data_IF_492279940642
#
_entry.id   IF_492279940642
#
_cell.length_a   1.000
_cell.length_b   1.000
_cell.length_c   1.000
_cell.angle_alpha   90.00
_cell.angle_beta   90.00
_cell.angle_gamma   90.00
#
_symmetry.space_group_name_H-M   'P 1'
#
loop_
_entity.id
_entity.type
_entity.pdbx_description
1 polymer ?
#
# COMPACT_ATOMS: atom_id res chain seq x y z
N UNK A 1 16.41 32.04 3.65
CA UNK A 1 16.63 30.92 4.57
C UNK A 1 15.86 30.53 5.70
N UNK A 2 15.64 29.39 5.84
CA UNK A 2 14.69 28.05 5.47
C UNK A 2 13.37 28.43 4.96
N UNK A 3 13.59 27.91 3.80
CA UNK A 3 11.66 27.78 3.07
C UNK A 3 11.36 26.30 3.82
N UNK A 4 10.28 26.87 4.42
CA UNK A 4 9.81 25.47 5.27
C UNK A 4 9.44 24.48 4.83
N UNK A 5 9.47 22.98 4.11
CA UNK A 5 8.60 21.94 3.84
C UNK A 5 7.49 22.31 4.22
N UNK A 6 5.93 21.99 3.54
CA UNK A 6 5.04 21.45 3.92
C UNK A 6 5.07 21.01 4.54
N UNK A 7 4.45 20.83 5.67
CA UNK A 7 4.01 19.52 7.15
C UNK A 7 2.65 18.77 6.48
N UNK A 8 3.26 17.52 5.73
CA UNK A 8 2.15 16.93 5.97
C UNK A 8 1.59 16.48 7.10
N UNK A 9 0.42 16.93 7.64
CA UNK A 9 -0.59 16.92 8.66
C UNK A 9 -0.66 15.15 8.45
N UNK A 10 -0.95 14.65 9.71
CA UNK A 10 -0.97 13.42 9.49
C UNK A 10 -3.29 13.09 9.25
N UNK A 11 -2.84 12.72 7.96
CA UNK A 11 -4.30 12.50 7.31
C UNK A 11 -5.22 11.76 8.19
N UNK A 12 -6.00 12.32 8.58
CA UNK A 12 -7.10 11.29 9.50
C UNK A 12 -7.87 9.91 8.34
N UNK A 13 -7.47 9.08 9.30
CA UNK A 13 -7.92 7.55 8.47
C UNK A 13 -9.13 7.65 8.56
N UNK A 14 -9.74 6.96 7.15
CA UNK A 14 -10.92 7.11 6.47
C UNK A 14 -11.78 6.21 7.77
N UNK A 15 -13.23 6.49 8.61
CA UNK A 15 -13.07 6.18 9.54
C UNK A 15 -14.81 5.18 8.38
N UNK A 16 -14.21 3.71 8.07
CA UNK A 16 -15.22 2.93 7.36
C UNK A 16 -15.48 1.79 8.40
N UNK A 17 -16.55 1.71 9.20
CA UNK A 17 -17.05 -0.09 9.68
C UNK A 17 -16.32 -1.33 9.05
N UNK A 18 -15.44 -1.18 7.86
CA UNK A 18 -14.65 -2.40 7.77
C UNK A 18 -13.72 -2.86 8.36
N UNK A 19 -13.16 -3.67 9.18
CA UNK A 19 -11.84 -3.97 9.70
C UNK A 19 -10.82 -3.50 8.80
N UNK A 20 -9.61 -3.11 9.87
CA UNK A 20 -8.73 -2.50 8.37
C UNK A 20 -7.56 -3.74 8.42
N UNK A 21 -7.33 -3.47 6.75
CA UNK A 21 -6.95 -4.36 6.23
C UNK A 21 -5.65 -5.15 7.11
N UNK A 22 -5.35 -6.31 7.17
CA UNK A 22 -4.30 -6.94 8.17
C UNK A 22 -2.82 -7.42 6.88
N UNK A 23 -1.93 -6.86 7.54
CA UNK A 23 -1.05 -7.61 6.31
C UNK A 23 -0.80 -9.16 6.46
N UNK A 24 -0.31 -9.92 5.61
CA UNK A 24 -0.47 -11.54 5.51
C UNK A 24 0.98 -11.52 6.18
N UNK A 25 0.72 -12.30 7.27
CA UNK A 25 1.92 -12.32 8.30
C UNK A 25 2.77 -13.43 7.75
N UNK A 26 2.34 -14.43 6.94
CA UNK A 26 2.78 -15.36 5.79
C UNK A 26 3.87 -14.84 5.12
N UNK A 27 3.37 -13.83 4.27
CA UNK A 27 4.23 -13.13 3.09
C UNK A 27 5.45 -12.53 3.50
N UNK A 28 5.26 -11.96 5.21
CA UNK A 28 6.18 -11.13 5.42
C UNK A 28 6.87 -12.10 6.62
N UNK A 29 6.86 -13.17 6.71
CA UNK A 29 7.74 -14.55 7.45
C UNK A 29 8.63 -15.30 6.25
N UNK A 30 7.87 -15.35 4.57
CA UNK A 30 8.58 -16.04 4.00
C UNK A 30 9.38 -15.00 2.90
N UNK A 31 9.12 -13.89 3.05
CA UNK A 31 9.95 -12.73 1.83
C UNK A 31 10.49 -11.45 2.74
N UNK A 32 10.41 -10.68 3.98
CA UNK A 32 10.64 -9.97 4.58
C UNK A 32 9.62 -8.61 4.12
N UNK A 33 9.47 -9.23 3.07
CA UNK A 33 9.24 -7.57 2.39
C UNK A 33 10.24 -7.06 1.71
N UNK A 34 11.29 -7.73 1.22
CA UNK A 34 12.56 -7.33 1.03
C UNK A 34 12.43 -7.17 -1.16
N UNK A 35 11.66 -8.12 -1.46
CA UNK A 35 11.47 -8.18 -3.04
C UNK A 35 10.50 -6.59 -3.38
N UNK A 36 10.61 -6.44 -4.79
CA UNK A 36 10.13 -5.03 -5.03
C UNK A 36 8.59 -5.33 -5.74
N UNK A 37 8.29 -6.32 -5.14
CA UNK A 37 6.82 -7.00 -5.46
C UNK A 37 6.12 -7.74 -4.54
N UNK A 38 7.14 -7.72 -2.98
CA UNK A 38 6.78 -8.74 -2.09
C UNK A 38 5.99 -7.57 -1.44
N UNK A 39 4.96 -8.46 -0.42
CA UNK A 39 4.02 -7.22 0.25
C UNK A 39 3.39 -5.96 -0.16
N UNK A 40 2.54 -6.33 -1.34
CA UNK A 40 2.14 -5.37 -2.29
C UNK A 40 0.52 -5.78 -2.52
N UNK A 41 -0.38 -4.83 -2.30
CA UNK A 41 -1.55 -5.76 -2.28
C UNK A 41 -2.40 -4.90 -2.65
N UNK A 42 -3.78 -5.32 -3.38
CA UNK A 42 -4.64 -4.31 -3.85
C UNK A 42 -5.69 -3.59 -3.36
N UNK A 43 -6.09 -2.46 -2.89
CA UNK A 43 -6.94 -1.43 -2.14
C UNK A 43 -8.19 -1.74 -2.94
N UNK A 44 -9.10 -2.42 -1.77
CA UNK A 44 -10.59 -2.56 -2.41
C UNK A 44 -11.41 -0.68 -2.05
N UNK A 45 -10.74 0.41 -1.36
CA UNK A 45 -11.65 1.43 -1.30
C UNK A 45 -11.13 2.50 -2.29
N UNK A 46 -9.92 2.20 -2.98
CA UNK A 46 -9.61 3.08 -4.10
C UNK A 46 -8.56 2.42 -5.34
N UNK A 47 -8.96 1.98 -6.42
CA UNK A 47 -7.91 1.87 -7.26
C UNK A 47 -6.77 2.42 -7.91
N UNK A 48 -6.52 3.62 -7.52
CA UNK A 48 -5.52 4.83 -7.98
C UNK A 48 -4.65 5.06 -6.80
N UNK A 49 -4.84 3.47 -5.16
CA UNK A 49 -3.98 3.42 -4.64
C UNK A 49 -3.37 1.97 -4.46
N UNK A 50 -2.72 1.27 -3.88
CA UNK A 50 -2.05 0.37 -3.34
C UNK A 50 -1.92 0.34 -1.85
N UNK A 51 -1.94 -1.45 -1.24
CA UNK A 51 -1.47 -1.61 -0.15
C UNK A 51 0.06 -1.89 -0.44
N UNK A 52 0.76 -1.35 0.30
CA UNK A 52 2.26 -1.64 0.73
C UNK A 52 2.07 -2.22 2.61
N UNK A 53 2.78 -3.14 2.35
CA UNK A 53 2.76 -3.55 4.35
C UNK A 53 4.49 -3.61 4.49
N UNK A 54 4.48 -2.44 5.36
CA UNK A 54 5.93 -2.26 5.69
C UNK A 54 6.24 -3.30 7.41
N UNK A 55 7.23 -4.05 7.27
CA UNK A 55 7.40 -5.13 8.27
C UNK A 55 8.68 -4.72 9.97
N UNK A 56 7.40 -4.82 10.84
CA UNK A 56 7.98 -4.51 11.97
C UNK A 56 9.00 -4.76 12.12
N UNK A 57 10.22 -3.84 13.24
CA UNK A 57 11.30 -4.41 13.76
C UNK A 57 10.64 -5.58 15.02
N UNK A 58 11.13 -6.25 15.30
CA UNK A 58 11.10 -7.57 16.20
C UNK A 58 9.75 -8.17 16.28
N UNK A 59 9.03 -7.92 15.75
CA UNK A 59 7.64 -8.93 15.35
C UNK A 59 7.56 -9.33 13.88
N UNK A 60 7.35 -10.42 13.74
CA UNK A 60 7.06 -10.66 12.28
C UNK A 60 5.54 -10.22 12.04
N UNK A 61 5.14 -9.55 11.88
CA UNK A 61 4.03 -8.54 11.65
C UNK A 61 4.27 -7.34 10.67
N UNK A 62 3.55 -6.81 9.92
CA UNK A 62 3.52 -5.73 8.82
C UNK A 62 2.57 -4.72 9.31
N UNK A 63 3.07 -3.21 9.02
CA UNK A 63 1.67 -2.30 8.99
C UNK A 63 1.31 -1.88 7.73
N UNK A 64 0.13 -2.34 7.13
CA UNK A 64 -0.53 -1.67 6.44
C UNK A 64 0.02 0.06 5.72
N UNK A 65 0.19 0.70 4.86
CA UNK A 65 0.21 1.65 4.08
C UNK A 65 -0.02 1.46 3.12
N UNK A 66 -1.09 2.59 2.46
CA UNK A 66 -1.91 3.36 1.50
C UNK A 66 -0.88 4.11 0.71
N UNK A 67 -0.45 3.32 -0.51
CA UNK A 67 0.70 4.35 -1.58
C UNK A 67 -0.49 4.71 -2.55
N UNK A 68 -0.33 5.89 -3.17
CA UNK A 68 -0.75 6.59 -4.34
C UNK A 68 -0.40 5.48 -5.29
N UNK A 69 -1.24 5.71 -6.47
CA UNK A 69 -0.70 5.17 -8.22
C UNK A 69 -0.03 6.35 -8.56
N UNK A 70 0.96 6.61 -9.69
CA UNK A 70 1.37 7.45 -10.17
C UNK A 70 0.36 8.41 -10.86
N UNK A 71 0.04 9.60 -11.01
CA UNK A 71 -0.78 10.15 -12.17
C UNK A 71 -2.61 9.67 -12.51
N UNK A 72 -2.76 8.92 -13.37
CA UNK A 72 -4.12 8.55 -13.68
C UNK A 72 -3.89 6.63 -13.05
N UNK A 73 -2.76 5.97 -13.05
CA UNK A 73 -2.75 4.69 -13.14
C UNK A 73 -3.38 4.07 -12.22
N UNK A 74 -3.46 2.94 -12.28
CA UNK A 74 -4.19 1.93 -11.05
C UNK A 74 -4.07 0.49 -11.03
N UNK A 75 -4.04 -0.13 -9.70
CA UNK A 75 -3.37 -1.01 -9.42
C UNK A 75 -3.46 -2.56 -10.10
N UNK A 76 -2.41 -3.05 -10.61
CA UNK A 76 -2.21 -4.12 -11.51
C UNK A 76 -1.91 -5.09 -10.57
N UNK A 77 -2.60 -5.76 -9.82
CA UNK A 77 -2.11 -7.06 -8.78
C UNK A 77 -1.50 -8.17 -9.67
N UNK A 78 -1.94 -8.57 -10.68
CA UNK A 78 -0.86 -9.49 -11.23
C UNK A 78 0.55 -9.14 -11.51
N UNK A 79 1.02 -7.94 -12.00
CA UNK A 79 2.25 -7.28 -12.02
C UNK A 79 3.03 -6.70 -10.78
N UNK A 80 2.44 -6.55 -9.91
CA UNK A 80 2.05 -5.75 -8.68
C UNK A 80 2.68 -4.64 -8.70
N UNK A 81 2.42 -3.39 -9.85
CA UNK A 81 2.61 -2.21 -9.86
C UNK A 81 1.16 -1.37 -10.42
N UNK A 82 1.59 -0.24 -10.35
CA UNK A 82 0.15 0.52 -11.17
C UNK A 82 0.51 0.85 -12.94
N UNK A 83 -0.36 0.37 -13.38
CA UNK A 83 -0.43 0.33 -14.43
C UNK A 83 -1.47 1.06 -15.23
N UNK A 84 -1.87 1.08 -16.55
CA UNK A 84 -2.70 1.95 -17.10
C UNK A 84 -4.61 0.95 -16.61
N UNK A 85 -5.28 1.83 -16.53
CA UNK A 85 -6.49 1.50 -16.07
C UNK A 85 -7.37 0.14 -16.92
N UNK A 86 -6.73 -0.03 -18.47
CA UNK A 86 -6.82 -1.32 -18.85
C UNK A 86 -6.82 -2.59 -18.79
N UNK A 87 -5.52 -2.59 -18.30
CA UNK A 87 -4.32 -3.28 -17.49
C UNK A 87 -4.79 -3.72 -16.24
N UNK A 88 -5.44 -2.86 -15.47
CA UNK A 88 -5.87 -2.36 -13.91
C UNK A 88 -6.19 -3.98 -13.44
N UNK A 89 -6.15 -4.91 -12.52
CA UNK A 89 -6.88 -5.81 -12.05
C UNK A 89 -8.33 -5.38 -10.46
N UNK A 90 -7.87 -4.34 -9.88
CA UNK A 90 -8.28 -3.67 -9.14
C UNK A 90 -10.24 -3.78 -9.16
N UNK A 91 -11.14 -4.09 -8.89
CA UNK A 91 -12.64 -4.02 -9.03
C UNK A 91 -13.18 -2.93 -7.73
#
# INVERSE_FOLDING_TARGET
PPTEPPTEAPTPAPTTSRPPFQCPREDIVNTLCMGPKDCLYTNPENCNTFIQCTVNPGNQSGTPVVMPCPAELKWNDNTKECDWPQNATCQ
#
